data_IF_791766363609
#
_entry.id   IF_791766363609
#
_cell.length_a   1.000
_cell.length_b   1.000
_cell.length_c   1.000
_cell.angle_alpha   90.00
_cell.angle_beta   90.00
_cell.angle_gamma   90.00
#
_symmetry.space_group_name_H-M   'P 1'
#
loop_
_entity.id
_entity.type
_entity.pdbx_description
1 polymer ?
#
# COMPACT_ATOMS: atom_id res chain seq x y z
N UNK A 1 -12.98 -8.63 -6.76
CA UNK A 1 -12.43 -7.32 -7.42
C UNK A 1 -12.03 -7.78 -8.83
N UNK A 2 -13.09 -6.54 -9.56
CA UNK A 2 -12.66 -6.41 -11.19
C UNK A 2 -12.15 -5.35 -11.12
N UNK A 3 -11.70 -5.21 -12.80
CA UNK A 3 -11.67 -3.84 -13.08
C UNK A 3 -12.12 -2.36 -13.24
N UNK A 4 -13.28 -2.82 -12.53
CA UNK A 4 -14.50 -1.85 -12.57
C UNK A 4 -14.11 -1.26 -11.02
N UNK A 5 -13.53 -2.44 -10.16
CA UNK A 5 -13.97 -2.24 -8.61
C UNK A 5 -12.84 -0.93 -8.23
N UNK A 6 -13.62 0.22 -7.46
CA UNK A 6 -12.49 1.46 -6.78
C UNK A 6 -11.76 0.78 -5.68
N UNK A 7 -10.69 1.29 -5.21
CA UNK A 7 -9.88 0.98 -4.13
C UNK A 7 -10.73 1.03 -2.63
N UNK A 8 -12.10 1.33 -2.36
CA UNK A 8 -13.15 2.24 -1.03
C UNK A 8 -13.60 0.65 -1.19
N UNK A 9 -13.71 0.46 -2.18
CA UNK A 9 -14.59 -1.12 -2.47
C UNK A 9 -14.01 -2.05 -1.75
N UNK A 10 -12.69 -2.33 -2.31
CA UNK A 10 -11.71 -3.39 -2.01
C UNK A 10 -11.53 -3.53 -0.56
N UNK A 11 -11.28 -2.02 -0.31
CA UNK A 11 -11.12 -2.06 1.18
C UNK A 11 -12.59 -3.13 1.88
N UNK A 12 -13.38 -2.29 1.47
CA UNK A 12 -14.72 -2.51 2.34
C UNK A 12 -14.83 -4.17 2.25
N UNK A 13 -14.74 -5.06 0.88
CA UNK A 13 -14.59 -6.19 0.48
C UNK A 13 -13.77 -7.00 1.38
N UNK A 14 -12.58 -6.29 1.86
CA UNK A 14 -11.49 -6.79 2.15
C UNK A 14 -11.51 -7.29 4.18
N UNK A 15 -12.24 -6.02 4.55
CA UNK A 15 -12.64 -5.88 5.95
C UNK A 15 -13.71 -6.97 6.54
N UNK A 16 -14.70 -7.03 5.19
CA UNK A 16 -15.90 -8.29 6.07
C UNK A 16 -15.04 -9.58 5.72
N UNK A 17 -14.42 -9.47 4.78
CA UNK A 17 -13.23 -11.07 4.58
C UNK A 17 -12.85 -11.13 5.93
N UNK A 18 -12.20 -10.38 6.88
CA UNK A 18 -11.24 -10.46 7.55
C UNK A 18 -11.83 -10.13 8.79
N UNK A 19 -13.53 -10.16 8.30
CA UNK A 19 -14.73 -10.23 9.73
C UNK A 19 -14.58 -8.69 10.92
N UNK A 20 -14.04 -7.86 9.74
CA UNK A 20 -13.80 -6.56 10.53
C UNK A 20 -15.20 -6.10 10.11
N UNK A 21 -15.63 -4.43 10.52
CA UNK A 21 -16.99 -3.37 10.45
C UNK A 21 -16.54 -3.08 9.01
N UNK A 22 -16.94 -3.57 7.79
CA UNK A 22 -17.14 -2.76 6.65
C UNK A 22 -16.95 -1.34 6.60
N UNK A 23 -17.90 -0.68 7.33
CA UNK A 23 -18.51 0.87 7.99
C UNK A 23 -17.08 1.13 7.97
N UNK A 24 -16.04 0.65 8.89
CA UNK A 24 -14.63 1.52 9.30
C UNK A 24 -13.70 1.55 8.05
N UNK A 25 -14.15 1.44 6.53
CA UNK A 25 -13.33 1.40 5.97
C UNK A 25 -12.52 2.85 5.30
N UNK A 26 -12.74 3.93 5.88
CA UNK A 26 -12.61 5.41 5.65
C UNK A 26 -11.31 5.38 6.90
N UNK A 27 -11.46 4.73 8.15
CA UNK A 27 -10.03 4.34 8.84
C UNK A 27 -9.02 3.73 7.88
N UNK A 28 -8.85 2.93 7.03
CA UNK A 28 -8.08 2.25 6.08
C UNK A 28 -7.95 2.65 5.08
N UNK A 29 -6.70 2.10 4.43
CA UNK A 29 -5.86 3.01 3.09
C UNK A 29 -5.76 1.75 2.08
N UNK A 30 -5.97 1.05 1.18
CA UNK A 30 -5.33 0.20 0.24
C UNK A 30 -3.62 0.95 -0.27
N UNK A 31 -2.50 0.92 -0.46
CA UNK A 31 -1.44 1.08 -0.45
C UNK A 31 -1.12 0.29 -2.10
N UNK A 32 -0.27 0.67 -2.69
CA UNK A 32 0.53 0.18 -3.96
C UNK A 32 2.05 -0.17 -3.58
N UNK A 33 2.46 -1.77 -3.36
CA UNK A 33 3.80 -1.54 -2.70
C UNK A 33 4.81 -2.08 -3.39
N UNK A 34 5.89 -1.17 -3.34
CA UNK A 34 6.48 -1.82 -4.57
C UNK A 34 7.96 -2.74 -3.84
N UNK A 35 8.29 -3.44 -3.57
CA UNK A 35 9.29 -4.12 -2.74
C UNK A 35 10.53 -4.94 -3.31
N UNK A 36 11.06 -5.51 -2.69
CA UNK A 36 12.10 -7.01 -3.59
C UNK A 36 12.03 -7.87 -2.57
N UNK A 37 12.42 -9.22 -3.72
CA UNK A 37 12.74 -9.85 -2.93
C UNK A 37 13.96 -9.85 -2.04
N UNK A 38 13.77 -10.75 -0.74
CA UNK A 38 15.04 -10.63 0.18
C UNK A 38 15.70 -11.74 -0.85
N UNK A 39 17.24 -10.71 -0.16
CA UNK A 39 18.52 -11.36 -0.86
C UNK A 39 18.64 -13.13 -0.60
N UNK A 40 19.13 -13.45 -1.77
CA UNK A 40 19.42 -15.17 -1.19
C UNK A 40 20.76 -15.05 -0.88
N UNK A 41 20.92 -15.48 0.58
CA UNK A 41 22.21 -15.42 1.14
C UNK A 41 22.21 -16.01 2.53
N UNK A 42 21.66 -17.61 3.18
CA UNK A 42 21.56 -17.92 4.53
C UNK A 42 20.61 -17.01 4.80
N UNK A 43 18.90 -17.98 5.40
CA UNK A 43 18.32 -17.73 6.37
C UNK A 43 17.52 -16.40 6.09
N UNK A 44 16.24 -16.28 5.43
CA UNK A 44 14.82 -16.08 6.22
C UNK A 44 14.52 -14.91 5.61
N UNK A 45 15.51 -14.21 4.33
CA UNK A 45 15.06 -12.93 3.66
C UNK A 45 13.38 -12.82 3.24
N UNK A 46 12.51 -12.32 3.60
CA UNK A 46 10.72 -12.62 3.37
C UNK A 46 11.17 -11.30 2.32
N UNK A 47 10.00 -10.96 1.65
CA UNK A 47 9.52 -10.14 0.74
C UNK A 47 9.79 -9.05 1.50
N UNK A 48 10.81 -7.50 1.07
CA UNK A 48 10.68 -6.38 1.94
C UNK A 48 10.22 -5.24 0.79
N UNK A 49 9.07 -4.83 1.21
CA UNK A 49 8.40 -3.04 0.97
C UNK A 49 9.89 -2.19 1.11
N UNK A 50 9.67 -1.49 0.16
CA UNK A 50 10.40 -0.17 0.13
C UNK A 50 9.74 0.98 -0.13
N UNK A 51 9.10 1.21 -0.91
CA UNK A 51 7.95 2.02 -1.87
C UNK A 51 6.70 1.68 -1.35
N UNK A 52 5.75 2.80 -1.23
CA UNK A 52 4.61 2.71 -1.03
C UNK A 52 4.00 3.84 -1.44
N UNK A 53 2.75 3.64 -2.33
CA UNK A 53 1.38 4.75 -2.87
C UNK A 53 0.68 4.41 -2.17
N UNK A 54 -0.74 5.51 -1.32
CA UNK A 54 -1.64 5.35 -1.11
C UNK A 54 -2.09 5.69 -2.24
N UNK A 55 -3.77 4.53 -2.73
CA UNK A 55 -4.52 4.40 -3.72
C UNK A 55 -6.09 5.37 -3.58
N UNK A 56 -6.04 5.78 -3.66
CA UNK A 56 -7.32 7.18 -3.80
C UNK A 56 -8.46 6.36 -3.93
N UNK A 57 -9.48 6.24 -3.20
CA UNK A 57 -10.72 5.66 -2.83
C UNK A 57 -11.44 5.47 -3.99
N UNK A 58 -11.15 6.80 -4.53
CA UNK A 58 -12.03 6.44 -6.72
C UNK A 58 -11.19 5.68 -7.75
N UNK A 59 -9.69 5.61 -7.35
CA UNK A 59 -8.65 5.03 -8.29
C UNK A 59 -9.53 3.65 -8.41
N UNK A 60 -9.02 3.06 -9.54
CA UNK A 60 -9.41 1.40 -9.84
C UNK A 60 -8.14 0.60 -10.00
N UNK A 61 -7.48 -0.06 -9.15
CA UNK A 61 -5.97 -0.57 -8.46
C UNK A 61 -6.35 -1.78 -9.69
N UNK A 62 -6.78 -2.65 -10.07
CA UNK A 62 -6.63 -3.66 -10.98
C UNK A 62 -6.24 -3.19 -12.19
N UNK A 63 -6.87 -1.72 -12.70
CA UNK A 63 -6.58 -1.39 -13.77
C UNK A 63 -5.01 -0.55 -13.83
N UNK A 64 -4.41 -0.01 -13.00
CA UNK A 64 -3.13 0.15 -12.46
C UNK A 64 -1.88 -0.95 -12.55
N UNK A 65 -2.43 -2.25 -11.89
CA UNK A 65 -2.12 -3.09 -12.06
C UNK A 65 -1.47 -4.03 -13.38
N UNK A 66 -2.34 -3.29 -14.07
CA UNK A 66 -1.88 -3.93 -15.61
C UNK A 66 -1.11 -2.95 -16.35
N UNK A 67 -1.52 -1.71 -16.24
CA UNK A 67 -0.71 -0.36 -16.96
C UNK A 67 0.25 -0.14 -16.69
N UNK A 68 0.85 -0.35 -15.27
CA UNK A 68 2.18 0.11 -14.45
C UNK A 68 2.88 -1.28 -14.16
N UNK A 69 3.88 -1.97 -14.79
CA UNK A 69 4.81 -2.89 -13.93
C UNK A 69 5.97 -2.45 -12.88
N UNK A 70 6.21 -3.24 -12.02
CA UNK A 70 7.44 -2.72 -11.45
C UNK A 70 8.70 -2.68 -12.61
N UNK A 71 10.16 -2.44 -11.92
CA UNK A 71 11.28 -2.27 -12.50
C UNK A 71 12.10 -3.50 -11.96
N UNK A 72 12.62 -4.32 -13.63
CA UNK A 72 13.16 -5.84 -13.46
C UNK A 72 14.11 -5.70 -11.75
N UNK A 73 14.15 -6.54 -11.03
CA UNK A 73 13.97 -6.91 -9.85
C UNK A 73 13.42 -7.05 -8.67
N UNK A 74 11.76 -5.94 -9.24
CA UNK A 74 11.46 -5.48 -8.05
C UNK A 74 9.81 -6.10 -7.98
N UNK A 75 9.10 -6.21 -7.01
CA UNK A 75 7.69 -6.88 -7.38
C UNK A 75 7.01 -6.12 -6.44
N UNK A 76 5.40 -5.97 -6.89
CA UNK A 76 4.58 -5.42 -6.36
C UNK A 76 3.21 -6.36 -5.43
N UNK A 77 3.12 -5.78 -4.23
CA UNK A 77 1.61 -5.85 -3.47
C UNK A 77 0.89 -5.12 -3.39
N UNK A 78 -0.36 -5.45 -3.11
CA UNK A 78 -1.40 -4.32 -2.97
C UNK A 78 -1.51 -4.59 -1.12
N UNK A 79 -1.87 -3.48 -0.26
CA UNK A 79 -1.25 -3.56 1.10
C UNK A 79 -2.91 -3.24 1.80
N UNK A 80 -3.32 -3.44 2.72
CA UNK A 80 -4.13 -2.85 3.70
C UNK A 80 -3.84 -1.97 4.70
N UNK A 81 -3.57 -0.90 4.67
CA UNK A 81 -2.85 -0.44 6.40
C UNK A 81 -4.09 0.82 6.56
N UNK A 82 -3.82 1.02 8.00
CA UNK A 82 -4.86 1.94 9.01
C UNK A 82 -3.73 3.18 8.22
N UNK A 83 -4.93 4.38 7.90
CA UNK A 83 -4.62 5.62 7.74
C UNK A 83 -3.79 6.53 8.54
N UNK A 84 -4.47 6.14 9.67
CA UNK A 84 -3.23 6.92 11.13
C UNK A 84 -1.71 6.35 11.47
N UNK A 85 -1.69 4.97 10.78
CA UNK A 85 -0.47 4.35 10.71
C UNK A 85 0.68 5.21 9.69
N UNK A 86 -0.33 5.19 8.17
CA UNK A 86 0.20 6.10 7.27
C UNK A 86 0.94 7.36 7.38
N UNK A 87 0.14 8.15 8.28
CA UNK A 87 0.32 9.63 8.76
C UNK A 87 1.20 9.43 9.91
N UNK A 88 1.66 8.50 10.81
CA UNK A 88 2.56 9.06 11.82
C UNK A 88 4.05 7.99 11.08
N UNK A 89 3.92 7.19 10.28
CA UNK A 89 4.93 7.42 9.21
C UNK A 89 5.90 8.32 8.39
N UNK A 90 4.52 8.94 8.37
CA UNK A 90 4.65 10.74 7.32
C UNK A 90 5.28 11.41 8.31
N UNK A 91 4.95 11.32 9.72
CA UNK A 91 5.27 12.83 10.12
C UNK A 91 6.50 12.56 11.20
N UNK A 92 7.06 11.37 10.85
CA UNK A 92 8.32 10.99 11.50
C UNK A 92 9.11 10.81 13.27
N UNK A 93 7.68 10.19 13.77
CA UNK A 93 7.52 9.82 14.99
C UNK A 93 8.19 8.42 15.01
N UNK A 94 9.62 8.34 15.02
CA UNK A 94 10.23 7.06 15.17
C UNK A 94 9.92 6.39 16.64
N UNK A 95 8.90 6.02 16.56
CA UNK A 95 8.65 5.03 17.92
C UNK A 95 8.83 3.38 17.41
N UNK A 96 10.29 3.03 17.28
CA UNK A 96 10.22 1.68 17.51
C UNK A 96 10.08 0.36 15.96
N UNK A 97 9.68 1.63 15.10
CA UNK A 97 9.33 0.71 13.71
C UNK A 97 10.76 0.39 13.24
N UNK A 98 12.07 -0.23 13.37
CA UNK A 98 12.98 -0.54 13.41
C UNK A 98 13.24 -0.67 11.73
N UNK A 99 13.31 -0.34 10.48
CA UNK A 99 13.75 -0.94 9.62
C UNK A 99 13.04 -0.47 7.76
N UNK A 100 11.91 -0.22 7.77
CA UNK A 100 11.08 -0.33 6.65
C UNK A 100 10.05 0.75 6.02
N UNK A 101 10.45 1.93 6.63
CA UNK A 101 9.61 3.26 5.59
C UNK A 101 10.61 4.45 5.99
N UNK A 102 11.43 4.81 5.75
CA UNK A 102 12.52 5.79 5.71
C UNK A 102 11.99 6.50 4.31
N UNK A 103 11.34 6.48 3.51
CA UNK A 103 11.40 7.17 2.19
C UNK A 103 9.45 7.58 2.27
N UNK A 104 8.63 7.80 2.67
CA UNK A 104 7.41 8.35 2.69
C UNK A 104 6.77 9.73 2.31
N UNK A 105 8.12 10.15 2.62
CA UNK A 105 8.40 11.69 2.17
C UNK A 105 7.91 12.76 1.23
N UNK A 106 7.66 11.71 0.14
CA UNK A 106 7.72 12.77 -1.32
C UNK A 106 5.99 12.10 -2.06
N UNK A 107 5.06 11.73 -1.49
CA UNK A 107 4.00 11.15 -2.09
C UNK A 107 2.64 12.47 -2.00
N UNK A 108 2.69 12.74 -0.75
CA UNK A 108 1.29 13.51 -0.41
C UNK A 108 1.07 15.11 -1.05
N UNK A 109 1.59 14.85 -1.74
CA UNK A 109 1.61 16.41 -2.87
C UNK A 109 1.67 16.73 -4.11
N UNK A 110 0.42 16.02 -5.01
CA UNK A 110 -0.51 16.70 -5.68
C UNK A 110 -1.75 15.66 -5.95
N UNK A 111 -2.97 15.86 -6.14
CA UNK A 111 -3.80 15.58 -6.60
C UNK A 111 -4.07 15.79 -8.07
N UNK A 112 -3.91 14.13 -9.01
CA UNK A 112 -3.75 13.96 -10.22
C UNK A 112 -5.51 15.03 -10.51
N UNK A 113 -4.84 16.07 -11.15
CA UNK A 113 -5.86 16.98 -12.10
C UNK A 113 -6.16 16.45 -13.47
N UNK A 114 -6.98 15.45 -13.95
CA UNK A 114 -7.11 14.82 -14.92
C UNK A 114 -8.79 14.89 -15.52
#
# INVERSE_FOLDING_TARGET
ATPRSSARQLVREALERYGLNPDDFGQFALCDVVGRPGGGGTAGGGWQGEHLREVGDWERPLVLQELWKPKAGWSRRFEIRRRQDLERAADGDDGDTAGEWRQWRRGRRRPWRG
#
